data_IF_897349069593
#
_entry.id   IF_897349069593
#
_cell.length_a   1.000
_cell.length_b   1.000
_cell.length_c   1.000
_cell.angle_alpha   90.00
_cell.angle_beta   90.00
_cell.angle_gamma   90.00
#
_symmetry.space_group_name_H-M   'P 1'
#
loop_
_entity.id
_entity.type
_entity.pdbx_description
1 polymer ?
#
# COMPACT_ATOMS: atom_id res chain seq x y z
N UNK A 1 -9.04 22.18 22.41
CA UNK A 1 -10.05 21.32 21.60
C UNK A 1 -9.29 20.06 21.41
N UNK A 2 -10.15 19.14 21.59
CA UNK A 2 -9.54 17.96 20.86
C UNK A 2 -10.97 17.51 20.18
N UNK A 3 -10.32 16.03 18.72
CA UNK A 3 -11.41 16.15 17.63
C UNK A 3 -10.67 14.38 17.56
N UNK A 4 -11.47 13.59 17.00
CA UNK A 4 -10.69 12.67 16.30
C UNK A 4 -11.63 11.90 15.02
N UNK A 5 -11.36 11.13 14.10
CA UNK A 5 -11.88 10.85 13.11
C UNK A 5 -11.03 9.00 13.34
N UNK A 6 -12.44 8.00 13.12
CA UNK A 6 -12.31 6.69 12.58
C UNK A 6 -12.76 6.65 11.32
N UNK A 7 -13.21 5.85 11.13
CA UNK A 7 -13.75 5.33 9.51
C UNK A 7 -14.60 6.09 9.23
N UNK A 8 -14.20 6.28 7.74
CA UNK A 8 -15.24 7.58 6.87
C UNK A 8 -16.07 6.30 5.57
N UNK A 9 -16.99 6.28 5.52
CA UNK A 9 -17.41 5.48 4.40
C UNK A 9 -16.73 3.62 5.32
N UNK A 10 -16.36 3.86 4.21
CA UNK A 10 -15.56 2.23 3.82
C UNK A 10 -14.09 2.31 4.68
N UNK A 11 -13.36 3.56 4.41
CA UNK A 11 -12.30 4.41 4.38
C UNK A 11 -11.92 3.93 6.00
N UNK A 12 -11.38 2.74 6.34
CA UNK A 12 -10.89 2.71 7.34
C UNK A 12 -9.28 3.61 8.43
N UNK A 13 -9.59 4.50 9.07
CA UNK A 13 -8.47 5.24 9.42
C UNK A 13 -8.46 5.46 11.09
N UNK A 14 -7.25 6.23 11.51
CA UNK A 14 -7.67 6.40 12.71
C UNK A 14 -6.47 7.55 13.24
N UNK A 15 -7.48 8.98 13.83
CA UNK A 15 -6.58 10.12 13.44
C UNK A 15 -7.32 10.72 15.08
N UNK A 16 -6.45 11.83 15.83
CA UNK A 16 -6.61 12.26 16.51
C UNK A 16 -5.88 13.31 16.80
N UNK A 17 -6.52 14.68 17.20
CA UNK A 17 -5.86 16.09 16.73
C UNK A 17 -6.64 16.52 18.36
N UNK A 18 -5.68 17.65 19.05
CA UNK A 18 -5.44 18.72 19.72
C UNK A 18 -5.31 20.23 19.32
N UNK A 19 -6.38 20.76 19.54
CA UNK A 19 -5.70 22.15 18.95
C UNK A 19 -5.89 23.13 20.34
N UNK A 20 -5.17 24.47 20.51
CA UNK A 20 -5.18 25.23 20.99
C UNK A 20 -5.39 26.56 20.40
N UNK A 21 -4.97 27.74 20.79
CA UNK A 21 -5.26 28.95 20.13
C UNK A 21 -4.12 28.76 19.34
N UNK A 22 -2.91 28.86 19.05
CA UNK A 22 -2.46 28.96 18.23
C UNK A 22 -1.50 28.19 17.39
N UNK A 23 -1.81 26.78 17.85
CA UNK A 23 -1.38 25.42 17.68
C UNK A 23 -2.56 23.97 17.30
N UNK A 24 -2.05 23.26 16.21
CA UNK A 24 -2.80 22.43 16.18
C UNK A 24 -1.55 20.95 15.93
N UNK A 25 -2.32 20.06 16.91
CA UNK A 25 -1.47 19.08 16.22
C UNK A 25 -2.35 17.53 16.36
N UNK A 26 -1.69 16.76 15.06
CA UNK A 26 -2.00 15.50 14.45
C UNK A 26 -1.55 14.48 14.77
N UNK A 27 -1.95 13.43 15.35
CA UNK A 27 -1.35 12.05 15.40
C UNK A 27 -2.20 10.91 14.19
N UNK A 28 -1.25 10.51 13.42
CA UNK A 28 -2.07 9.56 12.47
C UNK A 28 -1.63 7.99 12.81
N UNK A 29 -2.64 7.32 12.99
CA UNK A 29 -2.31 6.12 13.57
C UNK A 29 -2.36 5.13 12.45
N UNK A 30 -2.49 5.39 11.28
CA UNK A 30 -2.91 4.43 10.01
C UNK A 30 -1.77 5.33 8.63
N UNK A 31 -0.34 4.74 8.63
CA UNK A 31 0.99 5.67 8.40
C UNK A 31 0.87 4.86 6.63
N UNK A 32 0.42 3.44 6.59
CA UNK A 32 0.30 2.60 5.53
C UNK A 32 -0.69 3.23 4.43
N UNK A 33 -1.42 3.97 4.23
CA UNK A 33 -2.19 4.94 3.30
C UNK A 33 -2.24 6.07 3.30
N UNK A 34 -2.48 6.41 1.89
CA UNK A 34 -2.47 8.46 1.42
C UNK A 34 -3.09 8.98 2.45
N UNK A 35 -3.28 10.53 2.72
CA UNK A 35 -4.77 11.10 2.64
C UNK A 35 -6.19 10.80 1.84
N UNK A 36 -5.39 11.03 0.70
CA UNK A 36 -6.38 11.19 -0.53
C UNK A 36 -7.07 9.68 -0.94
N UNK A 37 -8.03 9.02 0.32
CA UNK A 37 -8.41 7.65 0.52
C UNK A 37 -9.30 8.08 -0.73
N UNK A 38 -9.66 6.48 -1.23
CA UNK A 38 -10.87 6.29 -1.96
C UNK A 38 -11.98 6.25 -1.07
N UNK A 39 -13.22 7.03 -1.82
CA UNK A 39 -14.64 7.66 -0.65
C UNK A 39 -15.57 7.96 -1.62
N UNK A 40 -16.82 8.05 -1.33
CA UNK A 40 -18.45 8.47 -2.40
C UNK A 40 -17.85 9.73 -3.21
N UNK A 41 -16.65 10.50 -3.25
CA UNK A 41 -16.07 11.56 -3.80
C UNK A 41 -15.38 11.30 -4.89
N UNK A 42 -14.98 10.41 -5.00
CA UNK A 42 -13.60 9.72 -6.13
C UNK A 42 -14.56 9.51 -7.48
N UNK A 43 -15.55 9.35 -7.45
CA UNK A 43 -16.83 9.48 -9.29
C UNK A 43 -17.03 10.94 -8.99
N UNK A 44 -16.50 12.17 -8.98
CA UNK A 44 -16.43 13.55 -8.91
C UNK A 44 -15.46 14.50 -9.69
N UNK A 45 -16.04 14.75 -10.56
CA UNK A 45 -14.98 15.64 -11.63
C UNK A 45 -13.88 16.16 -10.95
N UNK A 46 -13.95 16.71 -9.98
CA UNK A 46 -12.58 17.46 -8.77
C UNK A 46 -11.81 16.41 -8.66
N UNK A 47 -12.10 15.00 -8.10
CA UNK A 47 -11.12 14.26 -8.35
C UNK A 47 -11.13 13.34 -9.33
N UNK A 48 -11.94 13.28 -10.11
CA UNK A 48 -11.03 12.49 -11.48
C UNK A 48 -9.95 13.56 -11.86
N UNK A 49 -10.33 14.35 -11.67
CA UNK A 49 -8.75 15.44 -12.80
C UNK A 49 -7.58 16.02 -12.04
N UNK A 50 -8.06 15.59 -10.03
CA UNK A 50 -6.84 15.18 -9.85
C UNK A 50 -5.92 14.38 -9.79
N UNK A 51 -6.70 13.31 -10.23
CA UNK A 51 -5.76 11.63 -10.51
C UNK A 51 -5.37 11.92 -11.72
N UNK A 52 -6.40 12.51 -12.89
CA UNK A 52 -5.63 12.76 -13.92
C UNK A 52 -3.88 13.62 -13.92
N UNK A 53 -3.90 14.90 -13.48
CA UNK A 53 -3.45 15.46 -13.55
C UNK A 53 -2.30 14.80 -12.77
N UNK A 54 -2.30 14.19 -11.83
CA UNK A 54 -1.57 13.08 -10.88
C UNK A 54 -0.53 12.33 -11.81
N UNK A 55 -1.21 11.78 -12.59
CA UNK A 55 -0.72 10.59 -13.45
C UNK A 55 -0.54 11.23 -14.61
N UNK A 56 -0.13 12.23 -14.96
CA UNK A 56 0.13 13.31 -15.84
C UNK A 56 1.98 13.65 -15.85
N UNK A 57 1.88 13.62 -14.05
CA UNK A 57 2.72 14.76 -13.32
C UNK A 57 2.87 15.98 -13.55
N UNK A 58 1.57 16.38 -13.52
CA UNK A 58 1.58 17.59 -13.73
C UNK A 58 1.00 18.83 -12.44
N UNK A 59 0.45 17.79 -11.34
CA UNK A 59 0.25 18.50 -10.12
C UNK A 59 1.92 18.87 -9.30
N UNK A 60 1.83 20.27 -9.22
CA UNK A 60 3.07 20.36 -7.57
C UNK A 60 3.41 19.93 -6.96
N UNK A 61 4.87 19.76 -7.01
CA UNK A 61 5.37 18.97 -5.57
C UNK A 61 4.75 18.99 -4.21
N UNK A 62 4.00 20.14 -3.81
CA UNK A 62 3.27 20.35 -2.33
C UNK A 62 1.94 19.25 -2.36
N UNK A 63 1.14 19.49 -3.72
CA UNK A 63 -0.38 18.95 -3.75
C UNK A 63 -0.26 17.23 -4.21
N UNK A 64 1.20 17.12 -4.99
CA UNK A 64 1.40 15.60 -4.68
C UNK A 64 1.72 15.18 -3.16
N UNK A 65 2.88 15.72 -2.88
CA UNK A 65 3.16 15.58 -1.26
C UNK A 65 1.81 15.11 -0.48
N UNK A 66 0.94 16.57 -0.23
CA UNK A 66 -0.39 16.40 0.53
C UNK A 66 -1.45 15.40 -0.11
N UNK A 67 -1.63 14.98 -1.05
CA UNK A 67 -2.87 14.23 -1.53
C UNK A 67 -2.33 12.52 -1.53
N UNK A 68 -1.23 12.81 -2.21
CA UNK A 68 -0.70 11.12 -2.55
C UNK A 68 1.28 10.84 -2.19
N UNK A 69 1.74 11.79 -1.06
CA UNK A 69 2.81 11.47 -0.39
C UNK A 69 2.61 10.54 0.24
N UNK A 70 3.61 10.41 1.33
CA UNK A 70 3.74 9.17 2.43
C UNK A 70 2.85 10.35 3.63
N UNK A 71 2.12 9.43 4.65
CA UNK A 71 1.56 10.35 5.22
C UNK A 71 2.46 10.08 6.60
N UNK A 72 2.38 11.41 7.47
CA UNK A 72 2.89 11.55 8.33
C UNK A 72 2.58 10.93 9.69
N UNK A 73 3.56 10.38 10.59
CA UNK A 73 2.80 9.63 11.56
C UNK A 73 2.09 10.66 12.57
N UNK A 74 2.95 11.77 12.46
CA UNK A 74 2.42 13.29 13.23
C UNK A 74 2.65 14.33 12.46
N UNK A 75 1.78 15.58 13.05
CA UNK A 75 1.86 17.25 12.15
C UNK A 75 1.55 17.97 13.49
N UNK A 76 2.68 19.23 13.16
CA UNK A 76 2.24 19.94 14.09
C UNK A 76 1.65 21.62 13.47
N UNK A 77 1.30 22.29 13.24
CA UNK A 77 0.96 23.84 12.56
C UNK A 77 0.97 24.51 13.63
N UNK A 78 1.18 25.80 12.97
CA UNK A 78 0.85 27.37 13.66
C UNK A 78 -0.53 27.75 13.13
N UNK A 79 -1.31 27.24 13.19
CA UNK A 79 -2.15 28.27 12.71
C UNK A 79 -3.01 29.07 12.32
N UNK A 80 -2.02 30.31 13.52
CA UNK A 80 -2.08 31.66 13.64
C UNK A 80 -1.34 32.17 11.91
N UNK A 81 -0.36 31.44 12.03
CA UNK A 81 0.88 31.75 10.60
C UNK A 81 0.38 31.21 9.45
N UNK A 82 0.11 29.71 9.49
CA UNK A 82 -0.24 29.33 8.44
C UNK A 82 -1.62 28.18 8.64
N UNK A 83 -2.90 29.25 8.78
CA UNK A 83 -4.14 28.94 8.66
C UNK A 83 -4.56 27.88 7.85
N UNK A 84 -3.65 27.65 6.45
CA UNK A 84 -4.34 26.41 5.52
C UNK A 84 -3.32 25.02 6.17
N UNK A 85 -2.84 24.96 7.03
CA UNK A 85 -1.76 23.97 7.45
C UNK A 85 -0.77 23.26 6.67
N UNK A 86 -0.34 23.44 5.93
CA UNK A 86 0.47 23.63 4.71
C UNK A 86 1.76 23.39 5.05
N UNK A 87 2.34 24.17 6.14
CA UNK A 87 3.65 23.42 6.76
C UNK A 87 3.80 22.70 8.17
N UNK A 88 4.10 21.64 7.65
CA UNK A 88 3.87 20.87 9.40
C UNK A 88 5.45 21.18 10.08
N UNK A 89 5.43 21.01 11.28
CA UNK A 89 6.64 21.52 12.06
C UNK A 89 7.36 20.51 12.77
N UNK A 90 6.93 19.42 12.89
CA UNK A 90 7.11 18.42 13.85
C UNK A 90 8.60 17.99 13.60
N UNK A 91 9.59 18.15 12.15
CA UNK A 91 10.73 18.21 12.36
C UNK A 91 11.64 19.54 12.25
N UNK A 92 10.97 20.95 13.13
CA UNK A 92 11.72 21.70 12.77
C UNK A 92 12.13 22.24 14.98
N UNK A 93 13.62 22.14 15.08
CA UNK A 93 14.12 22.31 16.31
C UNK A 93 13.28 23.52 17.19
N UNK A 94 13.15 24.38 16.63
CA UNK A 94 12.42 25.58 17.08
C UNK A 94 11.41 25.48 18.12
N UNK A 95 10.31 23.96 17.44
CA UNK A 95 9.03 24.13 17.84
C UNK A 95 8.77 22.72 18.91
N UNK A 96 9.95 22.06 19.07
CA UNK A 96 10.34 20.97 19.85
C UNK A 96 8.92 20.78 21.33
N UNK A 97 9.53 21.99 21.72
CA UNK A 97 8.62 22.40 23.14
C UNK A 97 7.25 22.27 22.89
N UNK A 98 6.95 22.90 22.07
CA UNK A 98 5.55 22.75 21.63
C UNK A 98 4.60 21.56 21.41
N UNK A 99 5.58 21.41 20.37
CA UNK A 99 5.51 19.30 19.80
C UNK A 99 5.11 18.52 20.77
N UNK A 100 6.29 18.73 22.61
CA UNK A 100 6.24 17.61 23.52
C UNK A 100 4.88 18.04 24.33
N UNK A 101 4.57 19.55 24.44
CA UNK A 101 3.62 20.08 25.06
C UNK A 101 1.87 19.00 24.47
N UNK A 102 1.80 19.88 23.31
CA UNK A 102 0.72 18.83 22.71
C UNK A 102 0.95 17.56 22.88
N UNK A 103 1.67 16.52 22.25
CA UNK A 103 2.12 14.83 22.18
C UNK A 103 0.67 15.00 24.03
N UNK A 104 1.55 15.68 25.07
CA UNK A 104 1.18 15.51 26.18
C UNK A 104 -0.50 15.60 26.52
N UNK A 105 -0.95 16.81 26.03
CA UNK A 105 -2.11 17.21 25.58
C UNK A 105 -3.14 16.37 25.37
N UNK A 106 -2.67 15.43 24.30
CA UNK A 106 -3.34 14.45 23.40
C UNK A 106 -2.92 13.38 24.48
N UNK A 107 -2.24 12.85 24.89
CA UNK A 107 -1.73 11.96 25.68
C UNK A 107 -2.93 11.77 27.01
N UNK A 108 -3.04 12.54 27.48
CA UNK A 108 -4.17 13.37 28.69
C UNK A 108 -5.37 13.10 28.25
N UNK A 109 -5.74 13.75 27.25
CA UNK A 109 -7.16 13.32 26.59
C UNK A 109 -7.59 12.10 26.40
N UNK A 110 -6.64 11.00 25.50
CA UNK A 110 -6.53 9.60 25.34
C UNK A 110 -6.45 8.70 26.74
N UNK A 111 -5.64 8.90 27.38
CA UNK A 111 -5.76 8.25 28.98
C UNK A 111 -7.25 8.62 29.43
N UNK A 112 -8.06 9.56 29.29
CA UNK A 112 -9.64 9.16 29.97
C UNK A 112 -10.39 8.22 28.82
N UNK A 113 -10.14 7.95 27.89
CA UNK A 113 -11.35 6.94 27.28
C UNK A 113 -11.02 7.69 25.65
N UNK A 114 -10.80 6.20 25.03
CA UNK A 114 -10.30 6.42 22.98
C UNK A 114 -11.14 4.84 22.94
N UNK A 115 -12.80 5.43 22.87
CA UNK A 115 -13.41 3.47 21.77
C UNK A 115 -13.03 3.23 20.71
N UNK A 116 -12.21 4.04 19.64
CA UNK A 116 -11.94 4.10 18.94
C UNK A 116 -10.21 3.69 19.09
N UNK A 117 -9.64 3.20 19.73
CA UNK A 117 -8.17 2.66 19.84
C UNK A 117 -8.33 1.65 19.13
N UNK A 118 -8.94 0.40 19.08
CA UNK A 118 -8.86 -0.93 19.00
C UNK A 118 -8.98 -0.83 16.99
N UNK A 119 -8.85 -2.20 16.53
CA UNK A 119 -8.98 -2.33 15.34
C UNK A 119 -10.72 -2.99 14.88
N UNK A 120 -11.20 -3.10 14.16
CA UNK A 120 -12.50 -3.38 13.64
C UNK A 120 -12.43 -4.61 13.89
N UNK A 121 -13.78 -5.12 14.05
CA UNK A 121 -14.10 -6.29 14.81
C UNK A 121 -14.32 -7.26 13.29
N UNK A 122 -14.39 -8.40 13.34
CA UNK A 122 -14.35 -9.48 11.55
C UNK A 122 -15.60 -9.45 11.41
N UNK A 123 -16.83 -8.82 12.40
CA UNK A 123 -17.95 -8.76 12.17
C UNK A 123 -18.45 -7.80 11.47
N UNK A 124 -17.82 -6.40 11.97
CA UNK A 124 -18.09 -5.22 11.80
C UNK A 124 -17.47 -5.14 10.18
N UNK A 125 -16.23 -5.58 10.10
CA UNK A 125 -15.23 -5.61 8.73
C UNK A 125 -16.27 -6.47 7.24
N UNK A 126 -16.74 -7.96 7.91
CA UNK A 126 -17.53 -8.40 7.42
C UNK A 126 -18.75 -8.04 6.82
N UNK A 127 -19.22 -7.10 7.66
CA UNK A 127 -21.18 -6.43 7.66
C UNK A 127 -20.58 -5.31 6.58
N UNK A 128 -19.31 -4.53 6.51
CA UNK A 128 -19.06 -3.70 5.72
C UNK A 128 -18.33 -4.06 4.15
N UNK A 129 -17.96 -4.96 4.06
CA UNK A 129 -17.25 -5.41 2.34
C UNK A 129 -18.90 -5.73 2.61
N UNK A 130 -20.17 -6.61 2.17
CA UNK A 130 -21.23 -6.71 1.87
C UNK A 130 -22.09 -5.71 0.35
N UNK A 131 -20.98 -4.98 -0.07
CA UNK A 131 -21.24 -4.33 -0.76
C UNK A 131 -22.44 -3.35 -0.47
N UNK A 132 -21.68 -2.00 -0.32
CA UNK A 132 -23.17 -1.21 0.26
C UNK A 132 -23.39 0.16 -1.04
N UNK A 133 -24.43 0.56 -0.86
CA UNK A 133 -24.83 1.81 -2.21
C UNK A 133 -23.86 2.79 -1.99
N UNK A 134 -23.50 2.76 -1.00
CA UNK A 134 -22.30 3.79 -0.62
C UNK A 134 -20.57 3.65 -1.19
N UNK A 135 -19.98 2.34 -1.05
CA UNK A 135 -19.12 2.10 -1.31
C UNK A 135 -18.81 0.43 -1.19
N UNK A 136 -17.55 0.13 -1.36
CA UNK A 136 -16.88 -1.31 -1.81
C UNK A 136 -15.48 -1.79 -0.97
N UNK A 137 -15.52 -1.13 0.21
CA UNK A 137 -14.75 -1.94 1.04
C UNK A 137 -13.11 -1.57 0.50
N UNK A 138 -12.63 -0.74 0.13
CA UNK A 138 -11.25 -0.92 -0.45
C UNK A 138 -9.92 -1.14 0.26
N UNK A 139 -9.91 -0.98 1.53
CA UNK A 139 -9.05 -0.88 2.32
C UNK A 139 -8.45 -2.26 2.63
N UNK A 140 -7.07 -2.60 2.95
CA UNK A 140 -6.31 -4.52 2.74
C UNK A 140 -7.23 -5.19 4.04
N UNK A 141 -7.64 -4.27 4.88
CA UNK A 141 -8.24 -4.91 6.14
C UNK A 141 -9.63 -5.83 5.58
N UNK A 142 -10.31 -5.59 4.56
CA UNK A 142 -11.40 -6.06 4.29
C UNK A 142 -10.90 -7.88 3.41
N UNK A 143 -9.77 -7.93 3.19
CA UNK A 143 -9.53 -9.33 2.21
C UNK A 143 -9.54 -9.96 3.28
N UNK A 144 -9.33 -9.65 4.52
CA UNK A 144 -9.09 -11.11 5.83
C UNK A 144 -10.63 -11.63 6.18
N UNK A 145 -11.91 -11.13 6.29
CA UNK A 145 -13.57 -11.65 5.84
C UNK A 145 -14.16 -11.46 4.53
N UNK A 146 -13.61 -11.03 3.45
CA UNK A 146 -13.67 -12.02 2.22
C UNK A 146 -13.24 -13.14 1.86
N UNK A 147 -14.24 -13.50 0.85
CA UNK A 147 -13.86 -15.45 0.21
C UNK A 147 -13.04 -14.65 -1.16
N UNK A 148 -12.02 -15.51 -0.67
CA UNK A 148 -10.80 -16.40 -1.90
C UNK A 148 -11.36 -17.29 -2.61
N UNK A 149 -12.18 -17.75 -3.57
CA UNK A 149 -12.71 -19.20 -3.35
C UNK A 149 -11.16 -20.14 -4.21
N UNK A 150 -10.49 -19.30 -5.10
CA UNK A 150 -9.84 -19.50 -6.24
C UNK A 150 -8.36 -19.85 -5.91
N UNK A 151 -8.04 -19.09 -4.63
CA UNK A 151 -6.57 -18.76 -4.06
C UNK A 151 -5.81 -18.34 -4.45
N UNK A 152 -5.60 -17.90 -5.31
CA UNK A 152 -5.06 -16.71 -6.22
C UNK A 152 -4.31 -15.16 -5.52
N UNK A 153 -4.72 -15.10 -4.03
CA UNK A 153 -4.28 -13.90 -2.88
C UNK A 153 -5.42 -13.18 -3.26
N UNK A 154 -6.58 -12.79 -4.18
CA UNK A 154 -7.37 -11.63 -4.06
C UNK A 154 -8.96 -11.92 -3.58
N UNK A 155 -9.99 -11.55 -3.09
CA UNK A 155 -10.90 -12.10 -2.85
C UNK A 155 -11.63 -11.56 -4.39
N UNK A 156 -12.87 -12.63 -4.28
CA UNK A 156 -13.84 -12.75 -5.74
C UNK A 156 -14.50 -11.48 -6.07
N UNK A 157 -14.41 -10.85 -4.71
CA UNK A 157 -15.36 -9.76 -4.67
C UNK A 157 -14.87 -8.31 -5.08
N UNK A 158 -13.71 -8.66 -4.53
CA UNK A 158 -12.50 -7.39 -5.59
C UNK A 158 -11.84 -7.72 -6.33
N UNK A 159 -11.89 -8.67 -7.28
CA UNK A 159 -11.35 -9.09 -8.64
C UNK A 159 -12.76 -8.59 -9.26
N UNK A 160 -14.03 -8.84 -8.94
CA UNK A 160 -14.84 -8.23 -9.39
C UNK A 160 -15.19 -6.77 -9.49
N UNK A 161 -14.92 -5.90 -8.57
CA UNK A 161 -14.96 -4.50 -8.47
C UNK A 161 -14.24 -4.50 -9.23
N UNK A 162 -12.95 -4.82 -9.71
CA UNK A 162 -11.42 -4.38 -10.52
C UNK A 162 -11.73 -5.05 -11.89
N UNK A 163 -12.81 -5.80 -12.24
CA UNK A 163 -13.11 -5.79 -13.73
C UNK A 163 -12.29 -7.60 -14.46
N UNK A 164 -11.81 -7.97 -12.89
CA UNK A 164 -10.89 -9.37 -13.44
C UNK A 164 -12.33 -10.86 -12.69
N UNK A 165 -11.05 -11.57 -13.39
CA UNK A 165 -11.83 -13.13 -13.15
C UNK A 165 -11.66 -13.80 -11.87
N UNK A 166 -13.01 -13.81 -11.20
CA UNK A 166 -12.59 -14.53 -9.69
C UNK A 166 -12.53 -16.24 -9.49
N UNK A 167 -12.56 -16.52 -10.87
CA UNK A 167 -12.63 -18.20 -11.32
C UNK A 167 -11.87 -18.62 -12.03
N UNK A 168 -10.62 -17.99 -12.71
CA UNK A 168 -9.34 -18.43 -13.30
C UNK A 168 -8.71 -18.94 -12.60
N UNK A 169 -8.39 -18.73 -11.80
CA UNK A 169 -7.21 -19.24 -10.61
C UNK A 169 -6.08 -19.16 -11.25
N UNK A 170 -5.83 -17.59 -11.49
CA UNK A 170 -4.35 -16.63 -12.04
C UNK A 170 -3.87 -16.23 -11.37
N UNK A 171 -2.17 -16.29 -10.73
CA UNK A 171 -1.94 -15.00 -10.30
C UNK A 171 -1.67 -14.23 -11.23
N UNK A 172 -2.64 -12.56 -10.89
CA UNK A 172 -2.28 -11.45 -11.39
C UNK A 172 -2.33 -10.63 -10.11
N UNK A 173 -1.16 -9.88 -10.13
CA UNK A 173 -1.28 -8.23 -9.39
C UNK A 173 -0.77 -6.70 -10.77
N UNK A 174 -1.56 -6.11 -10.12
CA UNK A 174 -1.39 -4.87 -10.89
C UNK A 174 -1.45 -3.72 -10.22
N UNK A 175 -1.53 -3.77 -8.76
CA UNK A 175 -1.71 -1.98 -7.95
C UNK A 175 -2.23 -1.04 -8.19
N UNK A 176 -3.35 -1.14 -9.78
CA UNK A 176 -4.06 -0.15 -10.12
C UNK A 176 -5.01 0.32 -9.10
N UNK A 177 -5.53 -0.56 -8.24
CA UNK A 177 -7.04 -0.13 -7.52
C UNK A 177 -6.77 0.59 -6.42
N UNK A 178 -6.06 1.78 -6.55
CA UNK A 178 -6.01 2.86 -5.91
C UNK A 178 -4.89 3.03 -4.67
N UNK A 179 -4.45 4.80 -4.59
CA UNK A 179 -3.32 4.81 -4.20
C UNK A 179 -2.72 4.22 -3.20
N UNK A 180 -1.60 3.32 -2.98
CA UNK A 180 -1.24 3.36 -2.22
C UNK A 180 -1.98 1.44 -1.70
N UNK A 181 -2.17 0.56 -2.23
CA UNK A 181 -2.71 -0.67 -2.16
C UNK A 181 -1.44 -1.39 -2.25
N UNK A 182 -0.79 -2.22 -2.01
CA UNK A 182 0.03 -3.51 -2.32
C UNK A 182 -0.51 -4.84 -2.78
N UNK A 183 -1.68 -4.51 -2.39
CA UNK A 183 -2.19 -5.71 -2.52
C UNK A 183 -1.49 -7.29 -2.02
N UNK A 184 -1.63 -6.89 -0.66
CA UNK A 184 -0.63 -8.19 -0.06
C UNK A 184 0.62 -8.42 0.00
N UNK A 185 1.64 -7.43 -1.09
CA UNK A 185 2.42 -7.59 -0.80
C UNK A 185 3.28 -6.94 0.55
N UNK A 186 4.09 -7.16 1.17
CA UNK A 186 5.24 -6.35 1.77
C UNK A 186 6.58 -6.38 2.05
N UNK A 187 6.90 -4.96 1.99
CA UNK A 187 8.68 -5.21 2.21
C UNK A 187 9.72 -5.53 2.87
N UNK A 188 10.36 -5.52 3.41
CA UNK A 188 11.28 -5.43 4.46
C UNK A 188 11.54 -3.90 5.02
N UNK A 189 11.57 -4.50 6.46
CA UNK A 189 11.70 -2.80 7.19
C UNK A 189 12.55 -1.69 6.61
N UNK A 190 14.00 -2.12 5.56
CA UNK A 190 15.03 -0.99 5.13
C UNK A 190 14.00 -0.83 3.78
N UNK A 191 13.59 -1.29 3.03
CA UNK A 191 12.84 -0.79 1.92
C UNK A 191 11.56 0.12 2.16
N UNK A 192 11.26 0.62 3.94
CA UNK A 192 10.50 1.75 3.82
C UNK A 192 8.81 1.37 3.29
N UNK A 193 8.13 1.94 2.76
CA UNK A 193 6.41 2.31 2.09
C UNK A 193 7.40 1.89 0.36
N UNK A 194 6.38 0.69 -0.03
CA UNK A 194 6.28 0.01 -1.37
C UNK A 194 5.35 0.09 -1.95
N UNK A 195 4.60 1.04 -1.40
CA UNK A 195 3.06 1.36 -2.70
C UNK A 195 3.16 2.55 -3.16
N UNK A 196 3.56 2.85 -4.06
CA UNK A 196 3.86 3.29 -5.57
C UNK A 196 2.76 4.66 -5.30
N UNK A 197 3.78 5.49 -5.96
CA UNK A 197 2.97 6.84 -6.05
C UNK A 197 1.75 6.78 -7.06
N UNK A 198 1.65 6.06 -8.30
CA UNK A 198 0.89 5.72 -9.88
C UNK A 198 0.10 4.70 -9.94
N UNK A 199 -0.41 3.71 -8.68
CA UNK A 199 -0.42 2.61 -8.54
C UNK A 199 0.09 1.62 -9.06
N UNK A 200 1.50 1.83 -8.93
CA UNK A 200 2.22 0.53 -8.92
C UNK A 200 3.05 0.29 -7.90
N UNK A 201 4.19 -0.51 -7.18
CA UNK A 201 4.79 -1.27 -6.41
C UNK A 201 6.19 0.04 -6.44
N UNK A 202 6.53 1.38 -5.63
CA UNK A 202 7.67 2.01 -5.71
C UNK A 202 8.80 1.97 -4.50
N UNK A 203 9.78 1.13 -4.83
CA UNK A 203 11.12 1.51 -3.61
C UNK A 203 12.59 1.34 -4.04
N UNK A 204 13.19 2.24 -2.62
CA UNK A 204 14.60 2.21 -3.66
C UNK A 204 15.20 0.89 -2.70
N UNK A 205 16.23 0.35 -3.11
CA UNK A 205 16.86 -0.50 -2.15
C UNK A 205 18.56 -0.09 -1.25
N UNK A 206 18.23 0.13 -0.29
CA UNK A 206 19.12 1.24 0.44
C UNK A 206 21.02 0.85 0.15
N UNK A 207 20.82 -0.74 0.61
CA UNK A 207 21.47 -1.34 0.61
C UNK A 207 22.46 -2.35 -0.51
N UNK A 208 21.52 -1.95 -1.21
CA UNK A 208 21.41 -2.82 -2.98
C UNK A 208 20.82 -4.18 -3.10
N UNK A 209 20.09 -4.40 -1.80
CA UNK A 209 18.72 -5.79 -2.04
C UNK A 209 17.46 -5.25 -1.20
N UNK A 210 17.04 -6.30 -1.75
CA UNK A 210 15.07 -6.33 -1.04
C UNK A 210 14.47 -7.36 -1.39
N UNK A 211 13.53 -7.56 -0.25
CA UNK A 211 12.24 -8.86 -0.30
C UNK A 211 11.52 -8.17 0.10
N UNK A 212 10.46 -8.42 -1.01
CA UNK A 212 8.88 -8.55 -1.09
C UNK A 212 8.24 -9.88 -0.82
N UNK A 213 7.31 -10.01 0.24
CA UNK A 213 6.41 -11.26 0.37
C UNK A 213 4.93 -11.39 0.06
N UNK A 214 4.58 -12.01 -0.08
CA UNK A 214 3.02 -12.65 -0.87
C UNK A 214 2.94 -14.06 0.02
N UNK A 215 2.01 -13.45 1.29
CA UNK A 215 1.89 -14.82 1.91
C UNK A 215 -0.01 -15.67 1.74
N UNK A 216 -0.12 -16.67 2.27
CA UNK A 216 -1.64 -17.04 2.33
C UNK A 216 -2.17 -17.37 1.21
N UNK A 217 -1.46 -17.07 -0.08
CA UNK A 217 -2.24 -18.05 -1.21
C UNK A 217 -2.19 -19.49 -1.11
N UNK A 218 -3.35 -19.77 -1.97
CA UNK A 218 -3.74 -21.18 -2.31
C UNK A 218 -3.74 -21.13 -3.75
N UNK A 219 -2.59 -20.96 -4.39
CA UNK A 219 -2.34 -20.87 -5.39
C UNK A 219 -1.91 -22.41 -6.45
N UNK A 220 -2.48 -22.70 -7.25
CA UNK A 220 -2.70 -24.05 -7.86
C UNK A 220 -1.50 -23.84 -9.07
N UNK A 221 -0.17 -24.89 -8.69
CA UNK A 221 0.90 -24.45 -9.69
C UNK A 221 0.36 -25.00 -10.98
N UNK A 222 -0.01 -26.03 -11.41
CA UNK A 222 -1.04 -26.71 -12.08
C UNK A 222 -1.53 -25.92 -12.98
N UNK A 223 -2.40 -25.11 -12.69
CA UNK A 223 -3.31 -23.66 -13.65
C UNK A 223 -2.21 -22.38 -13.40
N UNK A 224 -0.94 -22.37 -12.75
CA UNK A 224 -0.17 -21.71 -13.18
C UNK A 224 0.94 -21.66 -14.12
N UNK A 225 1.02 -22.38 -15.11
CA UNK A 225 2.40 -22.77 -15.44
C UNK A 225 2.69 -21.82 -16.64
N UNK A 226 4.33 -21.83 -17.12
CA UNK A 226 4.85 -21.42 -18.10
C UNK A 226 5.41 -20.15 -17.78
N UNK A 227 5.51 -19.05 -18.13
CA UNK A 227 6.54 -17.35 -17.69
C UNK A 227 5.76 -16.89 -16.59
N UNK A 228 6.45 -16.37 -15.56
CA UNK A 228 6.74 -15.57 -14.85
C UNK A 228 6.64 -14.18 -15.68
N UNK A 229 5.97 -13.47 -15.96
CA UNK A 229 5.52 -11.75 -16.85
C UNK A 229 5.48 -10.93 -15.22
N UNK A 230 6.26 -9.77 -15.33
CA UNK A 230 6.92 -9.05 -14.54
C UNK A 230 6.95 -7.44 -15.37
N UNK A 231 5.95 -6.64 -14.97
CA UNK A 231 6.49 -5.09 -15.69
C UNK A 231 6.97 -4.68 -14.89
N UNK A 232 8.36 -3.94 -15.29
CA UNK A 232 8.97 -3.32 -14.34
C UNK A 232 9.90 -2.47 -14.64
N UNK A 233 10.30 -1.45 -13.98
CA UNK A 233 11.35 -0.38 -14.88
C UNK A 233 12.66 -0.10 -13.31
N UNK A 234 13.94 0.31 -13.78
CA UNK A 234 14.61 0.33 -13.00
C UNK A 234 15.85 1.46 -13.11
N UNK A 235 16.14 1.75 -11.91
CA UNK A 235 17.15 2.92 -11.90
C UNK A 235 18.76 2.68 -12.68
N UNK A 236 18.71 1.30 -12.19
CA UNK A 236 20.25 0.46 -12.06
C UNK A 236 19.55 -1.14 -12.67
N UNK A 237 20.79 -1.83 -13.25
CA UNK A 237 20.58 -3.34 -13.32
C UNK A 237 20.29 -3.84 -12.51
N UNK A 238 19.10 -4.26 -12.23
CA UNK A 238 18.21 -5.40 -11.45
C UNK A 238 18.74 -6.64 -11.67
N UNK A 239 18.49 -8.09 -10.80
CA UNK A 239 18.42 -9.04 -10.74
C UNK A 239 17.01 -9.45 -9.79
N UNK A 240 16.32 -10.07 -10.37
CA UNK A 240 15.01 -10.32 -9.30
C UNK A 240 14.73 -11.95 -9.54
N UNK A 241 15.15 -12.60 -7.96
CA UNK A 241 14.87 -14.41 -8.09
C UNK A 241 13.19 -14.27 -7.18
N UNK A 242 12.52 -14.74 -8.16
CA UNK A 242 11.19 -15.68 -7.52
C UNK A 242 11.32 -16.92 -6.52
N UNK A 243 11.33 -16.49 -5.83
CA UNK A 243 10.99 -17.45 -4.55
C UNK A 243 9.65 -17.95 -4.28
N UNK A 244 9.25 -19.78 -4.37
CA UNK A 244 8.10 -20.42 -4.45
C UNK A 244 8.07 -20.91 -2.89
N UNK A 245 7.01 -20.81 -2.00
CA UNK A 245 7.12 -22.17 -0.41
C UNK A 245 5.79 -22.35 -1.32
N UNK A 246 5.89 -24.33 -0.98
CA UNK A 246 4.32 -24.58 -1.80
C UNK A 246 4.04 -25.88 -0.48
N UNK A 247 3.21 -26.15 -0.48
CA UNK A 247 2.78 -27.61 0.18
C UNK A 247 3.82 -28.73 -0.20
N UNK A 248 4.51 -28.85 -0.94
CA UNK A 248 5.55 -29.50 -1.06
C UNK A 248 6.93 -29.81 -1.22
N UNK A 249 7.13 -28.30 -0.45
CA UNK A 249 8.31 -27.58 0.14
C UNK A 249 8.31 -27.01 1.46
N UNK A 250 8.96 -27.48 2.27
CA UNK A 250 8.94 -26.64 3.79
C UNK A 250 9.89 -24.96 3.62
N UNK A 251 10.15 -24.77 2.66
CA UNK A 251 11.03 -23.37 2.15
C UNK A 251 10.88 -22.57 1.31
N UNK A 252 11.16 -21.83 1.13
CA UNK A 252 10.68 -21.04 -0.53
C UNK A 252 11.71 -21.56 -1.27
N UNK A 253 11.91 -21.74 -2.10
CA UNK A 253 12.65 -21.97 -3.38
C UNK A 253 12.80 -21.39 -4.52
N UNK A 254 13.76 -21.12 -5.03
CA UNK A 254 14.21 -20.34 -6.67
C UNK A 254 13.52 -21.12 -7.72
N UNK A 255 12.41 -20.31 -8.18
CA UNK A 255 11.55 -20.83 -8.91
C UNK A 255 12.06 -19.96 -10.43
N UNK A 256 12.48 -19.06 -10.22
CA UNK A 256 12.74 -17.99 -11.48
C UNK A 256 13.66 -17.03 -11.27
N UNK A 257 14.56 -17.02 -11.88
CA UNK A 257 15.26 -15.01 -11.95
C UNK A 257 15.72 -14.28 -13.75
N UNK A 258 15.04 -13.02 -13.05
CA UNK A 258 14.84 -11.91 -14.43
C UNK A 258 16.09 -11.19 -14.00
N UNK A 259 16.83 -11.14 -15.34
CA UNK A 259 18.01 -9.79 -15.31
C UNK A 259 17.09 -8.82 -15.79
N UNK A 260 17.06 -7.80 -15.46
CA UNK A 260 16.41 -6.44 -16.07
C UNK A 260 17.62 -5.36 -16.24
N UNK A 261 17.28 -4.70 -17.16
CA UNK A 261 18.41 -3.64 -17.90
C UNK A 261 17.64 -2.55 -17.12
N UNK A 262 18.55 -1.43 -16.66
CA UNK A 262 18.12 -0.01 -16.40
C UNK A 262 17.41 0.79 -17.48
N UNK A 263 16.29 1.25 -17.26
CA UNK A 263 15.44 1.91 -18.30
C UNK A 263 14.30 2.68 -17.95
N UNK A 264 14.21 3.38 -18.31
CA UNK A 264 13.19 4.93 -17.73
C UNK A 264 11.60 4.20 -18.29
N UNK A 265 11.37 3.56 -19.00
CA UNK A 265 10.26 3.24 -19.60
C UNK A 265 9.81 1.47 -18.79
N UNK A 266 8.48 1.17 -18.62
CA UNK A 266 8.25 -0.11 -17.95
C UNK A 266 8.58 -1.23 -19.22
N UNK A 267 8.69 -2.54 -18.93
CA UNK A 267 9.42 -3.09 -19.66
C UNK A 267 8.92 -4.33 -18.92
N UNK A 268 7.97 -5.37 -20.20
CA UNK A 268 7.56 -6.14 -19.75
C UNK A 268 8.81 -7.64 -19.90
N UNK A 269 9.21 -8.08 -18.23
CA UNK A 269 10.51 -9.11 -18.40
C UNK A 269 10.11 -10.34 -17.83
N UNK A 270 10.41 -11.65 -18.61
CA UNK A 270 10.07 -12.70 -18.60
C UNK A 270 11.12 -14.31 -18.24
N UNK A 271 10.78 -14.79 -16.72
CA UNK A 271 11.44 -16.00 -16.84
C UNK A 271 10.81 -17.25 -16.69
N UNK A 272 11.38 -18.35 -17.10
CA UNK A 272 10.47 -19.80 -17.49
C UNK A 272 10.64 -20.36 -16.33
N UNK A 273 9.42 -20.41 -15.48
CA UNK A 273 9.14 -21.58 -13.91
C UNK A 273 9.83 -22.24 -14.15
N UNK A 274 10.99 -22.73 -13.40
CA UNK A 274 11.10 -23.94 -13.21
C UNK A 274 10.56 -25.15 -12.70
N UNK A 275 11.14 -26.63 -12.95
CA UNK A 275 10.38 -27.65 -12.11
C UNK A 275 10.49 -27.92 -10.90
N UNK A 276 10.80 -27.11 -9.86
CA UNK A 276 9.95 -26.65 -8.40
C UNK A 276 8.66 -25.82 -8.40
N UNK A 277 8.09 -25.27 -9.56
CA UNK A 277 7.49 -24.68 -9.30
C UNK A 277 5.97 -25.91 -9.44
N UNK A 278 5.44 -26.58 -8.04
CA UNK A 278 4.47 -27.19 -8.05
C UNK A 278 3.67 -27.22 -6.66
N UNK A 279 3.11 -28.30 -6.92
CA UNK A 279 1.84 -28.69 -5.87
C UNK A 279 0.87 -26.95 -5.85
N UNK A 280 0.92 -27.01 -4.32
CA UNK A 280 0.32 -25.35 -3.95
C UNK A 280 0.89 -24.69 -3.34
N UNK A 281 0.87 -23.40 -4.16
CA UNK A 281 2.07 -22.25 -3.64
C UNK A 281 1.54 -21.53 -2.65
N UNK A 282 2.14 -21.38 -1.35
CA UNK A 282 1.35 -20.69 -0.16
C UNK A 282 1.81 -19.28 0.09
N UNK A 283 3.10 -19.34 -0.67
CA UNK A 283 4.50 -17.88 -0.06
C UNK A 283 5.15 -17.53 -1.49
N UNK A 284 5.00 -16.43 -1.72
CA UNK A 284 5.87 -15.82 -3.19
C UNK A 284 6.71 -15.30 -2.61
N UNK A 285 7.92 -14.90 -2.81
CA UNK A 285 9.07 -14.06 -2.46
C UNK A 285 9.98 -13.47 -3.47
N UNK A 286 9.82 -12.12 -3.95
CA UNK A 286 10.78 -11.63 -4.56
C UNK A 286 11.85 -10.91 -3.73
N UNK A 287 13.46 -11.74 -4.30
CA UNK A 287 14.21 -11.24 -4.14
C UNK A 287 15.01 -10.49 -4.85
N UNK A 288 15.49 -9.08 -4.70
CA UNK A 288 15.87 -8.20 -5.36
C UNK A 288 17.45 -8.06 -5.19
N UNK A 289 18.48 -7.66 -6.42
CA UNK A 289 19.78 -7.06 -6.10
C UNK A 289 20.22 -6.29 -6.76
N UNK A 290 20.58 -5.35 -7.03
CA UNK A 290 21.33 -4.57 -7.58
C UNK A 290 22.42 -3.24 -7.16
N UNK A 291 22.30 -2.08 -7.83
CA UNK A 291 23.39 -1.11 -6.08
C UNK A 291 22.81 -1.01 -5.52
N UNK A 292 23.45 -0.02 -4.72
CA UNK A 292 22.70 0.71 -3.41
C UNK A 292 22.26 1.65 -4.17
N UNK A 293 20.99 1.95 -3.45
CA UNK A 293 19.90 3.61 -3.47
C UNK A 293 19.43 2.95 -4.92
N UNK A 294 19.43 1.99 -5.58
CA UNK A 294 18.46 1.56 -6.51
C UNK A 294 17.25 1.69 -6.68
N UNK A 295 16.32 2.42 -7.22
CA UNK A 295 15.05 2.67 -7.59
C UNK A 295 14.12 1.52 -8.29
N UNK A 296 13.64 1.21 -7.24
CA UNK A 296 12.87 -0.24 -8.42
C UNK A 296 11.52 0.28 -8.70
N UNK A 297 10.43 0.21 -9.73
CA UNK A 297 8.99 0.23 -9.74
C UNK A 297 8.42 -0.89 -10.66
N UNK A 298 7.24 -1.88 -9.78
CA UNK A 298 6.80 -2.96 -10.52
C UNK A 298 5.20 -2.24 -10.80
N UNK A 299 4.39 -2.24 -11.85
CA UNK A 299 3.41 -2.44 -12.55
C UNK A 299 2.59 -3.36 -12.11
N UNK A 300 3.19 -4.58 -12.86
CA UNK A 300 2.41 -6.27 -12.75
C UNK A 300 3.12 -7.02 -12.85
N UNK A 301 2.83 -8.03 -11.57
CA UNK A 301 3.57 -9.34 -11.79
C UNK A 301 2.04 -10.41 -12.14
N UNK A 302 2.40 -10.88 -13.15
CA UNK A 302 1.96 -12.58 -13.53
C UNK A 302 2.17 -13.90 -13.80
N UNK A 303 1.51 -14.83 -14.33
CA UNK A 303 2.09 -15.66 -14.74
C UNK A 303 1.31 -15.92 -16.11
N UNK A 304 1.97 -16.17 -16.97
CA UNK A 304 1.43 -16.44 -18.57
C UNK A 304 1.81 -17.94 -19.44
#
# INVERSE_FOLDING_TARGET
VAAAKDRLDHTIDRVRTVRTDQFRYTRNYKTDRIFLQPQYRDKKDYVIDLRQAYAAGELSPKLTEIYFGERPAEELYDVKVDPSQIHNLVGDAKFQKELVRHRQFLDDWLAKGDEGAGEESAEELAYQAQGHKWGNAVNPEYESVRTDSDGDGMSDAWEKINGRDADDAKLLFTFDCGGWQTEGWKGTQAMGNIAGRLGHLDFHLPDGEGLLVRDKLKLAADKNQGKLAMNVRCSQRLTVQLLARSTTSDRPVIVATIDVAAKPDFLEQFAILSDRWTGTIESLQLRFQSEPDALVEIDSIMIK
#
